data_IF_193283478435
#
_entry.id   IF_193283478435
#
_cell.length_a   1.000
_cell.length_b   1.000
_cell.length_c   1.000
_cell.angle_alpha   90.00
_cell.angle_beta   90.00
_cell.angle_gamma   90.00
#
_symmetry.space_group_name_H-M   'P 1'
#
loop_
_entity.id
_entity.type
_entity.pdbx_description
1 polymer ?
#
# COMPACT_ATOMS: atom_id res chain seq x y z
N UNK A 1 6.57 30.50 -1.04
CA UNK A 1 6.44 29.91 0.52
C UNK A 1 5.62 28.41 0.44
N UNK A 2 6.66 28.16 0.91
CA UNK A 2 5.86 26.04 0.77
C UNK A 2 4.96 26.22 2.17
N UNK A 3 4.05 26.40 1.56
CA UNK A 3 2.66 25.79 3.08
C UNK A 3 2.08 24.29 2.83
N UNK A 4 2.85 23.23 1.82
CA UNK A 4 1.71 22.60 1.43
C UNK A 4 2.11 21.68 2.81
N UNK A 5 0.77 20.50 3.58
CA UNK A 5 0.95 19.43 4.15
C UNK A 5 1.93 18.30 3.69
N UNK A 6 1.33 18.06 2.65
CA UNK A 6 1.93 16.70 1.52
C UNK A 6 2.52 16.77 0.40
N UNK A 7 3.69 17.23 -0.04
CA UNK A 7 4.61 17.38 -1.44
C UNK A 7 5.38 16.03 -1.59
N UNK A 8 5.17 15.17 -2.86
CA UNK A 8 5.80 14.24 -3.18
C UNK A 8 6.72 14.60 -4.45
N UNK A 9 8.13 14.06 -4.49
CA UNK A 9 8.69 14.55 -5.51
C UNK A 9 9.15 12.89 -6.42
N UNK A 10 8.71 12.54 -7.05
CA UNK A 10 8.99 11.99 -8.46
C UNK A 10 9.88 11.41 -9.20
N UNK A 11 10.99 10.88 -9.23
CA UNK A 11 11.75 10.33 -9.73
C UNK A 11 12.06 9.29 -10.65
N UNK A 12 12.19 8.92 -11.61
CA UNK A 12 12.19 7.24 -11.81
C UNK A 12 11.39 6.37 -11.16
N UNK A 13 12.08 5.16 -10.45
CA UNK A 13 11.52 4.23 -9.46
C UNK A 13 11.65 4.86 -7.98
N UNK A 14 11.70 6.39 -7.69
CA UNK A 14 11.75 6.68 -6.36
C UNK A 14 10.91 8.00 -6.16
N UNK A 15 10.83 8.19 -5.25
CA UNK A 15 9.98 9.02 -4.50
C UNK A 15 10.48 9.70 -2.91
N UNK A 16 10.99 11.05 -3.79
CA UNK A 16 10.95 11.82 -1.68
C UNK A 16 9.96 11.86 -1.04
N UNK A 17 9.79 11.65 0.20
CA UNK A 17 8.94 12.25 1.09
C UNK A 17 9.61 12.77 2.16
N UNK A 18 9.48 14.38 2.65
CA UNK A 18 10.13 15.00 3.42
C UNK A 18 11.57 14.72 3.95
N UNK A 19 12.63 15.10 3.02
CA UNK A 19 13.97 14.60 2.76
C UNK A 19 14.13 13.36 2.63
N UNK A 20 13.30 12.41 2.94
CA UNK A 20 13.80 10.98 2.61
C UNK A 20 13.33 10.30 1.29
N UNK A 21 14.03 9.07 0.93
CA UNK A 21 14.36 8.61 -0.25
C UNK A 21 13.75 7.38 -0.29
N UNK A 22 12.69 6.94 -0.91
CA UNK A 22 11.97 5.83 -0.74
C UNK A 22 11.97 4.72 -2.52
N UNK A 23 11.94 3.42 -2.84
CA UNK A 23 11.08 3.14 -3.92
C UNK A 23 9.53 3.12 -4.40
N UNK A 24 9.14 3.60 -5.14
CA UNK A 24 7.95 4.36 -5.43
C UNK A 24 6.72 3.02 -4.88
N UNK A 25 5.66 3.67 -4.14
CA UNK A 25 5.12 2.39 -4.33
C UNK A 25 4.96 2.18 -2.72
N UNK A 26 6.32 2.66 -2.32
CA UNK A 26 6.45 2.41 -0.35
C UNK A 26 5.67 2.50 0.66
N UNK A 27 5.13 3.72 0.11
CA UNK A 27 4.05 5.06 1.35
C UNK A 27 2.34 4.12 0.94
N UNK A 28 1.97 3.58 0.00
CA UNK A 28 0.87 3.16 -0.41
C UNK A 28 1.12 1.48 0.46
N UNK A 29 2.00 0.96 0.24
CA UNK A 29 2.52 -0.41 0.91
C UNK A 29 2.30 -0.26 2.04
N UNK A 30 2.82 0.75 2.90
CA UNK A 30 2.81 1.55 4.51
C UNK A 30 1.66 1.54 4.67
N UNK A 31 0.62 2.14 4.22
CA UNK A 31 -0.55 2.49 4.64
C UNK A 31 -1.58 1.22 4.68
N UNK A 32 -1.38 0.11 3.84
CA UNK A 32 -1.63 -1.06 3.61
C UNK A 32 -1.48 -1.72 5.04
N UNK A 33 -0.63 -1.63 5.41
CA UNK A 33 -0.40 -2.10 6.63
C UNK A 33 -0.55 -1.17 8.11
N UNK A 34 -1.26 0.00 8.26
CA UNK A 34 -2.13 0.38 9.11
C UNK A 34 -3.18 -0.80 9.86
N UNK A 35 -2.79 -0.86 10.90
CA UNK A 35 -3.59 -1.65 11.66
C UNK A 35 -4.97 -0.80 12.18
N UNK A 36 -6.31 -1.24 12.07
CA UNK A 36 -7.60 -1.04 12.33
C UNK A 36 -7.37 -0.31 14.05
N UNK A 37 -6.91 -1.18 15.06
CA UNK A 37 -6.77 -0.33 16.51
C UNK A 37 -6.08 0.85 16.51
N UNK A 38 -4.94 1.55 15.42
CA UNK A 38 -4.23 2.75 15.03
C UNK A 38 -5.41 4.03 14.44
N UNK A 39 -6.10 3.24 13.48
CA UNK A 39 -7.21 3.90 13.16
C UNK A 39 -8.19 4.22 13.88
N UNK A 40 -8.62 3.50 14.95
CA UNK A 40 -9.36 3.55 16.05
C UNK A 40 -9.34 5.00 16.50
N UNK A 41 -8.34 4.85 17.22
CA UNK A 41 -7.16 5.95 17.92
C UNK A 41 -7.29 7.30 17.16
N UNK A 42 -6.60 6.67 16.44
CA UNK A 42 -6.60 8.16 15.09
C UNK A 42 -8.04 8.88 14.89
N UNK A 43 -8.97 7.56 14.68
CA UNK A 43 -11.01 8.89 14.78
C UNK A 43 -11.09 9.37 16.39
N UNK A 44 -10.88 9.02 17.39
CA UNK A 44 -10.93 9.57 18.69
C UNK A 44 -10.14 10.87 18.46
N UNK A 45 -9.24 11.11 18.09
CA UNK A 45 -8.85 12.56 17.86
C UNK A 45 -9.67 13.39 16.81
N UNK A 46 -9.95 12.77 15.41
CA UNK A 46 -10.54 13.16 14.43
C UNK A 46 -12.07 14.22 15.11
N UNK A 47 -12.56 13.21 15.86
CA UNK A 47 -13.95 13.27 16.37
C UNK A 47 -13.59 14.66 17.08
N UNK A 48 -12.52 15.43 18.28
CA UNK A 48 -12.35 16.52 18.56
C UNK A 48 -12.22 17.60 17.42
N UNK A 49 -11.36 17.41 16.80
CA UNK A 49 -11.37 18.38 15.26
C UNK A 49 -11.89 18.86 14.87
N UNK A 50 -12.85 17.85 14.58
CA UNK A 50 -14.06 17.73 13.63
C UNK A 50 -15.21 19.01 14.54
N UNK A 51 -15.79 18.65 15.94
CA UNK A 51 -16.10 19.84 16.60
C UNK A 51 -15.95 21.28 16.38
N UNK A 52 -14.33 21.89 16.22
CA UNK A 52 -13.60 22.46 16.20
C UNK A 52 -14.23 23.27 14.47
N UNK A 53 -13.96 22.16 13.50
CA UNK A 53 -14.49 22.20 12.28
C UNK A 53 -15.69 22.80 12.07
N UNK A 54 -16.70 22.17 12.84
CA UNK A 54 -18.18 22.42 12.58
C UNK A 54 -18.35 23.39 13.19
N UNK A 55 -18.40 24.16 14.45
CA UNK A 55 -18.70 25.55 14.98
C UNK A 55 -17.94 26.77 14.13
N UNK A 56 -16.60 26.36 13.40
CA UNK A 56 -16.03 27.33 13.00
C UNK A 56 -16.79 27.69 11.43
N UNK A 57 -17.40 26.68 10.95
CA UNK A 57 -18.31 26.61 9.66
C UNK A 57 -19.41 26.85 9.75
N UNK A 58 -20.05 27.40 11.04
CA UNK A 58 -21.88 27.30 11.66
C UNK A 58 -21.51 29.17 11.60
N UNK A 59 -20.06 29.72 11.89
CA UNK A 59 -19.65 30.89 12.19
C UNK A 59 -19.90 31.66 13.38
N UNK A 60 -19.67 30.33 14.42
CA UNK A 60 -19.78 30.05 15.70
C UNK A 60 -19.07 30.55 16.67
N UNK A 61 -18.81 30.91 17.64
CA UNK A 61 -17.43 31.23 18.39
C UNK A 61 -16.93 30.39 19.39
N UNK A 62 -15.93 30.02 18.21
CA UNK A 62 -14.78 28.50 18.62
C UNK A 62 -13.62 28.74 19.52
N UNK A 63 -13.72 29.94 20.46
CA UNK A 63 -12.44 29.98 21.23
C UNK A 63 -12.20 29.41 22.10
N UNK A 64 -13.35 28.34 22.77
CA UNK A 64 -13.24 27.34 23.84
C UNK A 64 -12.27 26.15 23.44
N UNK A 65 -12.44 26.07 22.09
CA UNK A 65 -12.43 24.47 21.57
C UNK A 65 -11.31 24.88 21.01
N UNK A 66 -10.30 25.43 20.88
CA UNK A 66 -9.28 25.61 20.16
C UNK A 66 -7.69 24.74 21.17
N UNK A 67 -7.89 24.84 22.40
CA UNK A 67 -6.75 23.85 23.32
C UNK A 67 -7.36 22.55 22.93
N UNK A 68 -8.61 21.89 22.85
CA UNK A 68 -8.56 20.86 22.91
C UNK A 68 -7.99 20.47 21.77
N UNK A 69 -8.88 21.14 20.45
CA UNK A 69 -8.53 20.71 19.29
C UNK A 69 -6.87 20.75 18.82
N UNK A 70 -6.23 21.64 19.68
CA UNK A 70 -4.39 21.45 19.49
C UNK A 70 -3.88 20.21 20.46
N UNK A 71 -4.68 20.08 21.48
CA UNK A 71 -4.41 18.75 22.20
C UNK A 71 -4.61 17.52 21.37
N UNK A 72 -5.91 17.59 20.51
CA UNK A 72 -6.27 16.21 19.94
C UNK A 72 -4.96 16.18 18.35
N UNK A 73 -4.54 17.38 17.90
CA UNK A 73 -4.03 17.46 16.93
C UNK A 73 -2.47 16.92 17.22
N UNK A 74 -2.01 16.88 18.38
CA UNK A 74 -0.86 16.70 18.56
C UNK A 74 -0.76 15.32 19.51
N UNK A 75 -2.21 15.04 19.90
CA UNK A 75 -1.75 13.49 20.00
C UNK A 75 -2.05 13.04 19.08
N UNK A 76 -2.73 13.28 18.00
CA UNK A 76 -2.71 12.22 16.98
C UNK A 76 -1.02 12.39 16.16
N UNK A 77 -0.71 13.71 15.85
CA UNK A 77 0.83 13.19 15.74
C UNK A 77 2.02 12.31 16.36
N UNK A 78 1.35 12.40 17.80
CA UNK A 78 2.23 11.44 18.61
C UNK A 78 1.88 9.94 17.80
N UNK A 79 0.21 9.64 17.61
CA UNK A 79 -0.26 8.22 16.73
C UNK A 79 0.78 8.09 15.58
N UNK A 80 0.67 8.97 14.95
CA UNK A 80 0.88 8.92 13.51
C UNK A 80 2.83 9.14 13.23
N UNK A 81 3.26 9.17 14.51
CA UNK A 81 4.88 9.60 14.47
C UNK A 81 5.48 8.46 14.80
N UNK A 82 4.70 7.31 15.04
CA UNK A 82 4.84 5.68 15.04
C UNK A 82 4.34 4.81 14.21
N UNK A 83 3.90 5.16 13.25
CA UNK A 83 3.12 4.70 12.37
C UNK A 83 3.42 4.77 10.97
N UNK A 84 3.98 4.07 10.25
CA UNK A 84 4.42 4.38 9.00
C UNK A 84 3.09 4.05 8.06
N UNK A 85 3.05 5.22 6.98
CA UNK A 85 4.06 6.10 6.51
C UNK A 85 4.24 7.01 7.03
N UNK A 86 2.71 7.32 7.83
CA UNK A 86 3.23 9.10 8.71
C UNK A 86 4.75 9.29 9.73
N UNK A 87 5.02 8.14 10.15
CA UNK A 87 6.81 8.18 10.90
C UNK A 87 7.55 8.64 10.12
N UNK A 88 7.25 9.33 8.68
CA UNK A 88 8.24 9.41 7.35
C UNK A 88 8.45 11.24 7.76
N UNK A 89 7.07 11.50 8.26
CA UNK A 89 6.66 13.29 8.27
C UNK A 89 7.71 13.50 9.55
N UNK A 90 8.13 14.86 9.27
CA UNK A 90 9.13 15.48 10.11
C UNK A 90 7.94 15.84 11.01
N UNK A 91 7.69 15.27 12.34
CA UNK A 91 6.82 15.32 13.49
C UNK A 91 7.32 16.66 14.20
N UNK A 92 8.68 16.70 14.67
CA UNK A 92 8.72 18.31 15.28
C UNK A 92 8.98 19.15 14.22
N UNK A 93 8.62 19.68 13.37
CA UNK A 93 8.16 20.60 12.33
C UNK A 93 6.54 20.67 12.49
N UNK A 94 5.98 19.60 12.03
CA UNK A 94 4.34 19.98 12.22
C UNK A 94 4.16 20.26 13.98
N UNK A 95 4.85 19.69 14.69
CA UNK A 95 4.41 19.78 16.13
C UNK A 95 4.65 21.07 16.34
N UNK A 96 5.53 22.02 15.99
CA UNK A 96 6.14 23.68 16.43
C UNK A 96 4.90 24.19 15.23
N UNK A 97 4.64 23.37 13.95
CA UNK A 97 3.82 24.47 13.36
C UNK A 97 1.85 24.34 14.16
N UNK A 98 1.82 23.46 14.50
CA UNK A 98 0.50 22.80 15.12
C UNK A 98 0.48 23.98 16.12
N UNK A 99 1.33 24.06 17.64
CA UNK A 99 1.24 24.70 18.66
C UNK A 99 1.05 26.33 18.03
N UNK A 100 1.64 26.85 17.10
CA UNK A 100 1.69 28.24 16.25
C UNK A 100 0.18 28.52 15.79
N UNK A 101 -0.23 27.51 14.83
CA UNK A 101 -1.51 27.55 14.02
C UNK A 101 -3.18 28.13 14.58
N UNK A 102 -2.94 26.47 15.64
CA UNK A 102 -4.37 26.02 16.51
C UNK A 102 -4.58 27.53 17.51
N UNK A 103 -4.87 28.85 17.08
CA UNK A 103 -5.52 29.96 17.61
C UNK A 103 -6.64 30.55 17.25
N UNK A 104 -7.32 31.11 18.25
CA UNK A 104 -8.77 31.87 17.98
C UNK A 104 -8.69 33.30 16.89
N UNK A 105 -7.26 33.76 16.88
CA UNK A 105 -6.67 34.96 15.85
C UNK A 105 -6.69 34.84 14.54
N UNK A 106 -5.93 33.11 14.48
CA UNK A 106 -5.89 32.82 12.76
C UNK A 106 -7.14 31.71 12.35
N UNK A 107 -8.20 31.77 12.80
CA UNK A 107 -9.57 31.48 13.27
C UNK A 107 -10.32 33.09 12.12
N UNK A 108 -10.01 33.78 12.59
CA UNK A 108 -11.00 35.09 12.22
C UNK A 108 -10.29 35.76 11.08
N UNK A 109 -8.94 35.29 11.45
CA UNK A 109 -7.76 35.42 9.48
C UNK A 109 -8.12 34.25 8.57
N UNK A 110 -8.21 33.53 8.65
CA UNK A 110 -9.18 32.52 7.79
C UNK A 110 -10.44 32.73 7.27
N UNK A 111 -11.09 33.30 8.27
CA UNK A 111 -12.46 33.41 8.20
C UNK A 111 -12.55 35.05 7.05
N UNK A 112 -12.10 36.18 7.42
CA UNK A 112 -11.55 37.21 6.67
C UNK A 112 -11.00 36.89 5.10
N UNK A 113 -9.55 35.86 5.46
CA UNK A 113 -9.13 35.69 3.98
C UNK A 113 -10.45 34.83 2.96
N UNK A 114 -11.03 33.81 3.61
CA UNK A 114 -12.45 33.08 2.96
C UNK A 114 -12.95 34.12 2.03
N UNK A 115 -13.43 35.39 3.22
CA UNK A 115 -14.54 36.49 2.62
C UNK A 115 -13.86 37.36 0.85
N UNK A 116 -12.96 37.33 1.60
CA UNK A 116 -11.71 38.52 0.48
C UNK A 116 -11.58 37.52 -0.59
N UNK A 117 -11.17 36.53 -0.68
CA UNK A 117 -11.34 35.37 -1.71
C UNK A 117 -12.77 35.09 -2.68
N UNK A 118 -13.88 35.38 -1.51
CA UNK A 118 -14.81 34.71 -2.74
C UNK A 118 -15.45 36.28 -3.47
N UNK A 119 -15.20 36.98 -3.10
CA UNK A 119 -15.56 38.38 -3.32
C UNK A 119 -14.59 39.12 -4.53
N UNK A 120 -13.50 38.18 -4.74
CA UNK A 120 -12.60 38.60 -5.76
C UNK A 120 -11.74 40.15 -4.68
N UNK A 121 -11.59 40.38 -3.47
CA UNK A 121 -11.09 41.48 -3.18
C UNK A 121 -9.68 41.57 -2.54
N UNK A 122 -9.17 40.06 -2.27
CA UNK A 122 -7.72 39.93 -2.02
C UNK A 122 -6.87 40.16 -2.83
N UNK A 123 -6.03 41.24 -2.64
CA UNK A 123 -4.98 41.09 -3.18
C UNK A 123 -3.69 40.34 -2.77
N UNK A 124 -2.65 40.28 -3.78
CA UNK A 124 -1.48 39.44 -4.15
C UNK A 124 -0.73 39.39 -2.96
N UNK A 125 -0.42 40.58 -2.42
CA UNK A 125 0.12 41.34 -0.89
C UNK A 125 -0.25 40.83 0.15
N UNK A 126 -1.24 40.75 0.36
CA UNK A 126 -1.65 40.49 1.57
C UNK A 126 -2.07 38.57 1.87
N UNK A 127 -1.57 38.21 0.95
CA UNK A 127 -1.98 36.54 1.20
C UNK A 127 -0.66 36.09 1.63
N UNK A 128 0.69 36.46 2.26
CA UNK A 128 1.45 35.70 3.08
C UNK A 128 0.75 36.31 4.46
N UNK A 129 0.01 37.39 4.57
CA UNK A 129 -0.56 37.44 6.50
C UNK A 129 -1.47 36.56 6.46
N UNK A 130 -1.94 35.81 5.88
CA UNK A 130 -3.27 34.87 6.02
C UNK A 130 -2.37 33.46 6.35
N UNK A 131 -0.94 32.89 5.88
CA UNK A 131 -0.38 31.84 5.71
C UNK A 131 -0.38 30.90 7.27
N UNK A 132 -0.41 31.26 8.11
CA UNK A 132 -0.81 30.79 9.37
C UNK A 132 -2.54 30.23 9.20
N UNK A 133 -3.23 31.17 9.22
CA UNK A 133 -4.72 31.05 8.99
C UNK A 133 -5.13 29.84 7.89
N UNK A 134 -4.32 30.03 6.92
CA UNK A 134 -4.77 29.01 5.81
C UNK A 134 -4.51 27.99 6.62
N UNK A 135 -3.27 27.67 7.28
CA UNK A 135 -2.60 26.35 7.65
C UNK A 135 -3.25 25.57 9.09
N UNK A 136 -4.11 26.62 9.36
CA UNK A 136 -4.69 26.05 10.44
C UNK A 136 -6.09 25.31 9.89
N UNK A 137 -6.61 25.95 9.01
CA UNK A 137 -8.04 25.04 7.98
C UNK A 137 -7.36 23.79 7.18
N UNK A 138 -5.90 24.02 7.05
CA UNK A 138 -5.13 22.88 6.49
C UNK A 138 -5.20 21.43 7.19
N UNK A 139 -4.67 21.44 8.43
CA UNK A 139 -4.67 20.68 9.20
C UNK A 139 -5.96 20.15 10.09
N UNK A 140 -6.36 21.30 10.10
CA UNK A 140 -8.10 20.80 10.74
C UNK A 140 -8.69 20.47 9.78
N UNK A 141 -8.85 20.80 8.54
CA UNK A 141 -9.51 19.32 7.18
C UNK A 141 -8.77 17.97 7.14
N UNK A 142 -7.10 17.96 6.92
CA UNK A 142 -6.76 16.63 6.80
C UNK A 142 -6.87 15.56 8.20
N UNK A 143 -6.71 16.04 9.54
CA UNK A 143 -6.76 15.63 10.06
C UNK A 143 -7.96 15.03 11.20
N UNK A 144 -9.21 16.46 10.53
CA UNK A 144 -10.39 15.78 10.75
C UNK A 144 -10.61 14.76 9.94
N UNK A 145 -10.53 14.19 9.19
CA UNK A 145 -10.73 13.74 7.95
C UNK A 145 -10.00 12.10 7.91
N UNK A 146 -8.87 12.19 8.54
CA UNK A 146 -7.89 11.23 8.76
C UNK A 146 -8.22 9.76 8.80
N UNK A 147 -9.55 9.95 9.58
CA UNK A 147 -9.22 8.16 10.41
C UNK A 147 -10.91 7.59 8.88
N UNK A 148 -11.66 8.34 8.67
CA UNK A 148 -11.93 8.16 7.18
C UNK A 148 -11.89 7.75 6.00
N UNK A 149 -11.05 8.84 5.80
CA UNK A 149 -9.99 8.50 4.12
C UNK A 149 -8.69 7.55 4.55
N UNK A 150 -8.68 7.18 5.73
CA UNK A 150 -7.71 6.04 5.68
C UNK A 150 -8.31 4.50 5.66
N UNK A 151 -9.57 4.96 6.11
CA UNK A 151 -10.06 3.20 6.25
C UNK A 151 -10.60 2.85 4.76
N UNK A 152 -11.33 4.17 3.79
CA UNK A 152 -11.44 3.84 2.56
C UNK A 152 -10.78 3.55 1.77
N UNK A 153 -9.65 4.33 2.00
CA UNK A 153 -8.42 3.83 0.83
C UNK A 153 -7.65 2.92 1.37
N UNK A 154 -7.67 2.47 2.36
CA UNK A 154 -7.49 0.56 2.74
C UNK A 154 -8.77 -0.30 1.94
N UNK A 155 -9.21 0.11 2.10
CA UNK A 155 -10.34 -0.98 1.58
C UNK A 155 -10.47 -0.94 0.02
N UNK A 156 -10.07 -0.10 -0.60
CA UNK A 156 -9.80 0.14 -1.77
C UNK A 156 -8.48 -0.20 -2.65
N UNK A 157 -7.54 0.00 -1.96
CA UNK A 157 -6.04 -0.19 -2.02
C UNK A 157 -5.89 -1.59 -2.09
N UNK A 158 -6.96 -2.42 -0.70
CA UNK A 158 -6.44 -3.86 -0.24
C UNK A 158 -7.24 -4.46 -1.25
N UNK A 159 -8.28 -4.05 -1.97
CA UNK A 159 -9.20 -5.14 -3.20
C UNK A 159 -8.52 -5.17 -4.03
N UNK A 160 -7.72 -3.98 -4.52
CA UNK A 160 -6.17 -4.00 -6.08
C UNK A 160 -5.59 -4.88 -5.68
N UNK A 161 -4.63 -4.77 -4.21
CA UNK A 161 -3.26 -5.27 -3.83
C UNK A 161 -3.81 -7.16 -3.98
N UNK A 162 -4.99 -7.51 -3.34
CA UNK A 162 -4.92 -8.96 -3.49
C UNK A 162 -5.03 -9.57 -4.93
N UNK A 163 -5.89 -8.61 -5.36
CA UNK A 163 -5.91 -9.11 -6.91
C UNK A 163 -4.74 -9.33 -7.87
N UNK A 164 -4.13 -8.03 -7.02
CA UNK A 164 -2.31 -8.00 -7.86
C UNK A 164 -1.22 -9.16 -7.20
N UNK A 165 -1.52 -9.66 -6.09
CA UNK A 165 -0.71 -10.54 -5.75
C UNK A 165 -1.37 -11.88 -5.91
N UNK A 166 -2.07 -12.28 -6.74
CA UNK A 166 -2.84 -13.74 -6.84
C UNK A 166 -2.42 -13.72 -8.64
N UNK A 167 -2.40 -12.45 -9.34
CA UNK A 167 -1.44 -12.84 -10.22
C UNK A 167 0.11 -12.97 -10.37
N UNK A 168 0.55 -14.26 -10.12
CA UNK A 168 1.53 -14.70 -10.14
C UNK A 168 2.26 -14.91 -11.67
N UNK A 169 1.35 -14.37 -12.62
CA UNK A 169 2.11 -14.92 -14.15
C UNK A 169 3.15 -13.53 -14.90
N UNK A 170 2.29 -12.12 -14.25
CA UNK A 170 2.85 -10.90 -14.97
C UNK A 170 2.89 -9.72 -13.80
N UNK A 171 4.22 -9.87 -13.10
CA UNK A 171 4.65 -8.84 -11.88
C UNK A 171 5.74 -7.69 -12.72
N UNK A 172 5.14 -7.32 -14.03
CA UNK A 172 5.85 -6.23 -15.10
C UNK A 172 5.01 -4.89 -15.15
N UNK A 173 5.54 -4.21 -15.16
CA UNK A 173 4.33 -2.88 -15.61
C UNK A 173 3.60 -3.18 -16.17
N UNK A 174 3.81 -3.97 -17.45
CA UNK A 174 2.87 -4.26 -18.64
C UNK A 174 1.82 -4.98 -18.22
N UNK A 175 2.02 -6.18 -17.37
CA UNK A 175 1.46 -7.13 -17.01
C UNK A 175 0.25 -5.78 -15.46
N UNK A 176 0.87 -5.11 -14.86
CA UNK A 176 0.04 -4.49 -14.18
C UNK A 176 -0.73 -3.52 -15.10
N UNK A 177 -0.38 -3.01 -16.25
CA UNK A 177 -1.03 -2.15 -17.33
C UNK A 177 -2.32 -3.35 -18.34
N UNK A 178 -2.35 -4.08 -18.10
CA UNK A 178 -3.21 -5.25 -18.53
C UNK A 178 -4.36 -5.39 -17.30
N UNK A 179 -3.70 -5.56 -16.14
CA UNK A 179 -4.61 -5.80 -15.08
C UNK A 179 -5.58 -4.23 -14.82
N UNK A 180 -5.01 -3.67 -14.69
CA UNK A 180 -5.75 -2.07 -14.62
C UNK A 180 -6.68 -2.26 -15.52
N UNK A 181 -6.40 -2.03 -16.98
CA UNK A 181 -7.22 -2.11 -18.10
C UNK A 181 -8.40 -2.80 -18.07
N UNK A 182 -8.03 -4.44 -17.46
CA UNK A 182 -9.43 -5.22 -17.17
C UNK A 182 -10.40 -4.68 -16.09
N UNK A 183 -9.82 -3.79 -15.04
CA UNK A 183 -10.32 -3.43 -14.01
C UNK A 183 -10.98 -2.07 -14.49
N UNK A 184 -10.55 -1.09 -14.81
CA UNK A 184 -10.71 0.23 -15.41
C UNK A 184 -10.75 0.39 -16.86
N UNK A 185 -11.91 -0.26 -17.56
CA UNK A 185 -11.98 -0.28 -19.10
C UNK A 185 -12.24 1.57 -19.47
N UNK A 186 -11.40 1.86 -20.52
CA UNK A 186 -11.38 2.96 -20.98
C UNK A 186 -12.09 3.97 -21.13
N UNK A 187 -13.42 3.23 -21.29
CA UNK A 187 -14.67 3.81 -21.39
C UNK A 187 -15.17 4.18 -19.98
N UNK A 188 -14.66 3.90 -18.74
CA UNK A 188 -14.50 4.35 -17.35
C UNK A 188 -14.59 5.26 -17.03
N UNK A 189 -15.77 6.69 -17.27
CA UNK A 189 -15.45 8.10 -17.06
C UNK A 189 -15.30 8.07 -15.98
N UNK A 190 -14.51 9.43 -15.47
CA UNK A 190 -14.15 9.96 -14.11
C UNK A 190 -15.67 10.32 -13.38
N UNK A 191 -16.79 10.66 -14.28
CA UNK A 191 -17.84 11.74 -13.49
C UNK A 191 -18.85 9.76 -13.10
N UNK A 192 -18.32 8.73 -13.48
CA UNK A 192 -19.42 7.48 -13.15
C UNK A 192 -18.53 7.12 -11.64
N UNK A 193 -18.25 7.72 -10.81
CA UNK A 193 -18.20 7.24 -9.19
C UNK A 193 -16.62 6.73 -8.54
N UNK A 194 -15.98 6.30 -9.91
CA UNK A 194 -14.76 5.69 -9.47
C UNK A 194 -14.04 7.33 -8.94
N UNK A 195 -14.03 7.52 -7.86
CA UNK A 195 -13.11 8.91 -6.94
C UNK A 195 -12.19 8.21 -6.73
N UNK A 196 -11.71 6.93 -6.58
CA UNK A 196 -10.14 6.24 -6.21
C UNK A 196 -9.29 6.28 -6.88
N UNK A 197 -9.88 6.21 -8.71
CA UNK A 197 -9.13 6.24 -9.82
C UNK A 197 -8.77 7.50 -9.97
N UNK A 198 -9.75 8.87 -9.38
CA UNK A 198 -9.21 10.18 -9.57
C UNK A 198 -8.31 10.77 -8.63
N UNK A 199 -7.25 11.15 -8.97
CA UNK A 199 -6.30 12.30 -8.80
C UNK A 199 -6.81 13.80 -8.50
N UNK A 200 -8.29 14.24 -8.26
CA UNK A 200 -8.62 15.24 -8.25
C UNK A 200 -8.29 15.72 -6.30
N UNK A 201 -7.43 17.58 -7.16
CA UNK A 201 -7.00 17.73 -5.84
C UNK A 201 -5.39 17.91 -5.82
N UNK A 202 -5.22 17.46 -6.91
CA UNK A 202 -3.54 17.46 -7.07
C UNK A 202 -2.94 18.91 -7.69
N UNK A 203 -1.91 19.32 -7.42
CA UNK A 203 -1.46 20.29 -8.75
C UNK A 203 0.28 19.65 -8.30
N UNK A 204 0.76 19.71 -10.23
CA UNK A 204 1.84 18.90 -10.77
C UNK A 204 2.58 20.28 -11.26
N UNK A 205 4.27 19.77 -10.21
CA UNK A 205 5.06 20.96 -11.60
C UNK A 205 6.10 20.24 -11.46
N UNK A 206 7.07 20.73 -12.19
CA UNK A 206 8.36 20.41 -12.18
C UNK A 206 9.53 21.45 -11.95
N UNK A 207 10.39 20.52 -10.67
CA UNK A 207 11.28 21.39 -10.42
C UNK A 207 12.87 20.64 -10.20
N UNK A 208 13.60 21.65 -10.26
CA UNK A 208 14.68 20.83 -10.17
C UNK A 208 15.65 21.02 -8.78
N UNK A 209 15.95 19.77 -8.28
CA UNK A 209 15.59 19.80 -6.94
C UNK A 209 17.69 18.54 -6.92
N UNK A 210 18.12 19.06 -5.78
CA UNK A 210 19.36 18.18 -4.91
C UNK A 210 18.78 17.29 -4.63
N UNK A 211 18.50 16.05 -4.95
CA UNK A 211 18.33 15.01 -4.17
C UNK A 211 19.30 14.71 -2.59
N UNK A 212 18.36 13.78 -1.35
CA UNK A 212 19.47 13.70 -0.38
C UNK A 212 20.30 12.70 -1.13
N UNK A 213 21.96 13.26 -0.33
CA UNK A 213 22.83 12.18 -0.64
C UNK A 213 23.75 12.39 -2.47
N UNK A 214 22.96 13.37 -3.21
CA UNK A 214 23.07 13.77 -4.78
C UNK A 214 23.73 15.24 -4.51
N UNK A 215 24.69 15.29 -5.54
CA UNK A 215 25.30 16.97 -5.70
C UNK A 215 25.16 17.53 -7.20
N UNK A 216 23.99 16.80 -7.80
CA UNK A 216 24.02 16.82 -9.26
C UNK A 216 22.19 17.26 -8.65
N UNK A 217 21.71 18.53 -9.34
CA UNK A 217 20.02 18.56 -9.56
C UNK A 217 19.52 17.71 -10.53
N UNK A 218 18.17 17.29 -9.94
CA UNK A 218 17.58 16.55 -11.50
C UNK A 218 16.00 17.56 -11.37
N UNK A 219 16.04 17.06 -12.09
CA UNK A 219 14.44 17.84 -12.95
C UNK A 219 13.67 16.45 -12.24
N UNK A 220 12.60 17.02 -11.14
CA UNK A 220 11.39 15.81 -10.62
C UNK A 220 10.03 16.47 -11.00
N UNK A 221 9.52 15.78 -10.94
CA UNK A 221 7.59 15.65 -11.21
C UNK A 221 7.29 15.50 -9.77
N UNK A 222 7.49 16.99 -9.00
CA UNK A 222 6.28 17.38 -7.88
C UNK A 222 5.29 17.41 -7.77
N UNK A 223 4.68 16.61 -7.01
CA UNK A 223 3.16 16.79 -6.98
C UNK A 223 2.87 16.98 -5.23
N UNK A 224 1.45 18.16 -5.29
CA UNK A 224 0.93 18.30 -4.15
C UNK A 224 -0.28 17.64 -4.16
N UNK A 225 -0.46 17.36 -2.36
CA UNK A 225 -1.63 16.97 -2.07
C UNK A 225 -2.28 17.48 -0.61
N UNK A 226 -3.85 17.03 -1.33
CA UNK A 226 -4.92 17.90 -0.34
C UNK A 226 -5.16 17.33 1.23
N UNK A 227 -4.97 15.47 0.65
CA UNK A 227 -5.74 14.36 1.61
C UNK A 227 -4.37 13.11 1.06
N UNK A 228 -3.87 12.35 2.41
CA UNK A 228 -2.99 11.15 2.54
C UNK A 228 -3.92 10.05 1.49
N UNK A 229 -4.60 10.11 1.41
CA UNK A 229 -5.55 9.28 0.31
C UNK A 229 -4.89 9.51 -0.83
N UNK A 230 -5.21 10.98 -1.62
CA UNK A 230 -4.36 11.06 -2.93
C UNK A 230 -2.77 11.00 -3.14
N UNK A 231 -2.39 10.88 -1.82
CA UNK A 231 -0.54 10.96 -1.49
C UNK A 231 -0.36 9.31 -2.02
N UNK A 232 -1.14 8.74 -1.20
CA UNK A 232 -1.10 6.99 -1.34
C UNK A 232 -1.44 6.72 -2.53
N UNK A 233 -3.05 6.83 -2.95
CA UNK A 233 -3.13 6.86 -4.43
C UNK A 233 -2.30 7.05 -5.30
N UNK A 234 -1.60 7.96 -5.60
CA UNK A 234 -0.70 8.53 -6.17
C UNK A 234 0.93 7.65 -6.55
N UNK A 235 1.09 7.76 -4.93
CA UNK A 235 2.69 6.32 -5.20
C UNK A 235 2.34 4.99 -5.03
N UNK A 236 1.32 4.58 -5.29
CA UNK A 236 0.54 3.71 -5.35
C UNK A 236 0.48 3.43 -7.22
N UNK A 237 -0.23 4.12 -7.72
CA UNK A 237 0.18 4.29 -9.71
C UNK A 237 1.48 4.50 -10.02
N UNK A 238 2.39 5.12 -9.55
CA UNK A 238 3.15 5.46 -10.00
C UNK A 238 4.14 4.15 -9.62
N UNK A 239 3.94 3.51 -8.66
CA UNK A 239 4.73 2.28 -8.12
C UNK A 239 4.58 1.53 -9.86
N UNK A 240 3.17 1.21 -9.82
CA UNK A 240 2.47 0.30 -10.68
C UNK A 240 3.12 0.56 -12.04
N UNK A 241 3.40 1.81 -12.56
CA UNK A 241 3.76 2.44 -13.95
C UNK A 241 5.39 1.66 -13.91
N UNK A 242 6.12 1.55 -12.56
CA UNK A 242 7.73 0.82 -12.73
C UNK A 242 7.68 -0.35 -12.50
N UNK A 243 6.75 -1.23 -12.66
CA UNK A 243 6.85 -2.66 -12.10
C UNK A 243 6.32 -2.49 -10.84
N UNK A 244 6.05 -1.63 -9.86
CA UNK A 244 6.53 -2.10 -8.10
C UNK A 244 5.04 -1.99 -7.90
N UNK A 245 4.85 -3.03 -7.03
CA UNK A 245 3.44 -3.38 -6.14
C UNK A 245 3.65 -4.33 -5.26
N UNK A 246 2.81 -3.29 -4.00
CA UNK A 246 2.31 -4.70 -2.80
C UNK A 246 2.05 -5.89 -3.12
N UNK A 247 2.58 -6.88 -1.95
CA UNK A 247 2.82 -7.90 -2.14
C UNK A 247 2.17 -9.02 -0.55
N UNK A 248 1.26 -9.50 -0.01
CA UNK A 248 1.47 -9.97 0.96
C UNK A 248 2.58 -11.18 1.16
N UNK A 249 3.60 -11.01 2.42
CA UNK A 249 4.40 -11.71 3.21
C UNK A 249 3.62 -13.37 3.63
N UNK A 250 3.64 -14.16 3.22
CA UNK A 250 3.29 -15.72 3.50
C UNK A 250 3.70 -16.13 5.30
N UNK A 251 4.64 -15.40 5.55
CA UNK A 251 5.44 -15.68 7.18
C UNK A 251 4.30 -14.53 7.83
N UNK A 252 4.35 -13.86 8.13
CA UNK A 252 3.72 -12.66 9.06
C UNK A 252 2.35 -11.58 8.49
N UNK A 253 2.36 -12.29 7.20
CA UNK A 253 0.87 -11.76 6.83
C UNK A 253 1.20 -10.18 6.48
N UNK A 254 2.26 -9.16 6.73
CA UNK A 254 1.92 -7.95 6.24
C UNK A 254 2.22 -7.82 4.53
N UNK A 255 1.66 -7.07 4.02
CA UNK A 255 2.08 -6.20 2.87
C UNK A 255 3.36 -5.85 2.32
N UNK A 256 4.18 -5.71 1.68
CA UNK A 256 5.49 -5.59 1.33
C UNK A 256 5.60 -5.09 -0.33
N UNK A 257 6.59 -4.15 -0.24
CA UNK A 257 6.63 -3.74 -2.12
C UNK A 257 7.38 -4.61 -2.53
N UNK A 258 7.34 -4.87 -3.59
CA UNK A 258 8.38 -5.76 -4.42
C UNK A 258 8.78 -4.36 -5.34
N UNK A 259 10.00 -4.68 -5.77
CA UNK A 259 10.50 -3.90 -6.92
C UNK A 259 10.93 -4.54 -8.20
N UNK A 260 10.92 -5.38 -8.32
CA UNK A 260 11.09 -6.05 -9.45
C UNK A 260 10.00 -7.97 -9.99
N UNK A 261 10.07 -8.41 -11.11
CA UNK A 261 9.04 -9.41 -11.67
C UNK A 261 9.39 -10.38 -11.05
N UNK A 262 10.03 -10.56 -9.80
CA UNK A 262 10.95 -11.74 -9.13
C UNK A 262 9.50 -12.48 -8.18
N UNK A 263 9.53 -13.71 -8.51
CA UNK A 263 8.87 -14.04 -7.23
C UNK A 263 8.81 -14.18 -5.77
N UNK A 264 9.15 -13.23 -5.07
CA UNK A 264 9.37 -12.74 -4.09
C UNK A 264 8.21 -13.75 -2.71
N UNK A 265 8.15 -14.08 -1.99
CA UNK A 265 6.65 -14.50 -1.14
C UNK A 265 7.18 -14.00 0.16
N UNK A 266 8.29 -13.84 0.86
CA UNK A 266 8.55 -13.12 1.83
C UNK A 266 9.14 -11.57 2.25
N UNK A 267 8.59 -11.04 2.81
CA UNK A 267 9.20 -9.66 3.03
C UNK A 267 10.41 -10.11 3.71
N UNK A 268 11.65 -8.58 4.32
CA UNK A 268 12.67 -8.65 4.61
C UNK A 268 12.69 -8.23 6.07
N UNK A 269 11.26 -8.13 7.16
CA UNK A 269 11.32 -7.82 8.33
C UNK A 269 11.83 -9.04 9.01
N UNK A 270 11.65 -8.79 10.34
CA UNK A 270 11.57 -10.07 11.60
C UNK A 270 10.28 -10.56 11.57
N UNK A 271 10.13 -12.18 11.85
CA UNK A 271 8.52 -12.55 11.82
C UNK A 271 8.41 -12.64 12.86
N UNK A 272 6.85 -12.21 13.36
CA UNK A 272 6.48 -12.40 14.13
C UNK A 272 6.61 -13.69 15.18
N UNK A 273 7.15 -13.55 16.58
CA UNK A 273 6.92 -14.28 17.98
C UNK A 273 8.37 -15.41 17.48
N UNK A 274 9.38 -14.72 16.45
CA UNK A 274 10.10 -16.11 16.48
C UNK A 274 11.60 -15.53 17.29
N UNK A 275 11.91 -16.41 18.23
CA UNK A 275 12.91 -16.19 19.44
C UNK A 275 14.41 -15.92 18.93
N UNK A 276 14.56 -16.23 18.00
CA UNK A 276 16.13 -16.30 17.37
C UNK A 276 16.15 -14.69 16.44
N UNK A 277 15.18 -13.97 16.37
CA UNK A 277 14.95 -12.19 15.40
C UNK A 277 15.43 -12.98 14.42
N UNK A 278 14.87 -13.93 13.60
CA UNK A 278 15.51 -14.32 12.55
C UNK A 278 13.96 -13.68 11.10
N UNK A 279 14.81 -13.01 9.90
CA UNK A 279 13.65 -12.23 8.95
C UNK A 279 12.73 -13.42 8.42
N UNK A 280 11.52 -12.97 7.49
CA UNK A 280 10.77 -13.66 7.54
C UNK A 280 10.79 -14.52 5.90
N UNK A 281 12.20 -13.98 4.98
CA UNK A 281 12.75 -14.70 4.15
C UNK A 281 13.53 -15.74 4.52
N UNK A 282 14.68 -15.38 6.13
CA UNK A 282 15.31 -16.99 6.46
C UNK A 282 14.55 -17.84 6.79
N UNK A 283 13.52 -17.19 7.72
CA UNK A 283 12.11 -18.44 7.78
C UNK A 283 11.92 -18.95 6.42
N UNK A 284 11.24 -18.28 5.40
CA UNK A 284 10.64 -18.95 4.40
C UNK A 284 11.71 -19.99 3.81
N UNK A 285 12.92 -19.13 3.66
CA UNK A 285 14.51 -20.25 3.15
C UNK A 285 14.51 -21.26 3.48
N UNK A 286 14.10 -21.68 5.05
CA UNK A 286 14.34 -22.66 6.27
C UNK A 286 13.50 -23.82 5.57
N UNK A 287 12.12 -23.23 5.72
CA UNK A 287 10.79 -24.00 5.40
C UNK A 287 11.03 -24.57 4.03
N UNK A 288 11.40 -23.47 2.83
CA UNK A 288 11.41 -24.30 1.83
C UNK A 288 12.92 -25.43 1.74
N UNK A 289 13.88 -25.24 2.31
CA UNK A 289 14.89 -26.01 2.57
C UNK A 289 14.46 -26.90 2.93
N UNK A 290 14.33 -27.30 4.21
CA UNK A 290 13.35 -28.49 5.05
C UNK A 290 12.62 -29.23 4.15
N UNK A 291 11.74 -28.73 3.06
CA UNK A 291 10.89 -29.53 2.05
C UNK A 291 11.13 -29.91 1.24
N UNK A 292 12.74 -29.46 0.62
CA UNK A 292 13.75 -30.15 -0.18
C UNK A 292 14.31 -30.85 0.38
N UNK A 293 14.64 -31.35 1.74
CA UNK A 293 15.93 -32.18 2.45
C UNK A 293 14.64 -33.00 2.51
N UNK A 294 13.53 -33.43 2.73
CA UNK A 294 13.03 -34.78 2.83
C UNK A 294 13.64 -35.76 2.76
N UNK A 295 14.19 -36.67 3.24
CA UNK A 295 14.56 -38.29 3.36
C UNK A 295 13.75 -38.43 2.17
N UNK A 296 14.83 -38.86 1.15
CA UNK A 296 14.31 -39.71 -0.19
C UNK A 296 13.43 -41.25 0.19
N UNK A 297 13.42 -41.67 1.65
CA UNK A 297 12.57 -42.82 1.59
C UNK A 297 11.15 -42.35 2.43
N UNK A 298 11.01 -40.93 2.20
CA UNK A 298 9.65 -40.28 2.31
C UNK A 298 8.49 -40.73 2.20
N UNK A 299 7.45 -41.22 2.35
CA UNK A 299 6.53 -42.06 1.47
C UNK A 299 5.89 -41.24 0.72
N UNK A 300 5.70 -39.84 1.23
CA UNK A 300 4.56 -38.93 0.22
C UNK A 300 5.82 -38.37 -0.64
N UNK A 301 7.41 -37.87 -0.48
CA UNK A 301 8.25 -37.62 -1.55
C UNK A 301 8.11 -39.16 -2.67
N UNK A 302 8.26 -40.04 -2.08
CA UNK A 302 8.55 -41.48 -3.10
C UNK A 302 7.15 -41.06 -4.16
N UNK A 303 5.99 -41.34 -3.68
CA UNK A 303 5.03 -41.14 -4.17
C UNK A 303 5.09 -39.78 -5.33
N UNK A 304 5.32 -38.36 -5.22
CA UNK A 304 5.81 -37.49 -5.96
C UNK A 304 6.78 -37.97 -7.07
N UNK A 305 7.66 -38.43 -6.52
CA UNK A 305 8.91 -38.50 -7.62
C UNK A 305 8.32 -39.80 -8.49
N UNK A 306 7.66 -40.46 -7.95
CA UNK A 306 7.41 -41.87 -9.32
C UNK A 306 6.31 -41.33 -10.53
N UNK A 307 5.04 -39.97 -9.50
CA UNK A 307 5.09 -39.77 -10.63
C UNK A 307 5.24 -38.68 -11.51
N UNK A 308 6.34 -37.96 -11.20
CA UNK A 308 6.95 -36.76 -12.11
C UNK A 308 7.88 -38.01 -13.22
N UNK A 309 8.43 -38.88 -12.66
CA UNK A 309 9.00 -39.85 -13.69
C UNK A 309 7.97 -40.27 -14.75
N UNK A 310 6.79 -41.24 -14.02
CA UNK A 310 5.62 -41.26 -15.26
C UNK A 310 5.34 -39.97 -15.99
N UNK A 311 5.22 -39.01 -15.13
CA UNK A 311 4.28 -37.52 -16.29
C UNK A 311 5.60 -37.50 -17.64
N UNK A 312 7.23 -37.52 -17.14
CA UNK A 312 8.33 -36.97 -18.24
C UNK A 312 8.18 -38.31 -18.94
N UNK A 313 8.01 -39.51 -18.95
CA UNK A 313 8.20 -40.81 -19.17
C UNK A 313 6.66 -40.77 -20.58
N UNK A 314 5.34 -40.09 -20.57
CA UNK A 314 4.53 -39.61 -20.92
C UNK A 314 4.86 -38.80 -22.16
N UNK A 315 5.43 -37.66 -21.69
CA UNK A 315 6.01 -36.47 -22.54
C UNK A 315 7.05 -37.23 -23.35
N UNK A 316 7.97 -37.59 -23.39
CA UNK A 316 9.05 -38.47 -23.98
C UNK A 316 8.39 -39.26 -25.13
N UNK A 317 7.17 -40.29 -24.40
CA UNK A 317 6.54 -41.08 -25.50
C UNK A 317 5.68 -40.13 -26.46
N UNK A 318 5.26 -39.25 -26.85
CA UNK A 318 4.81 -38.43 -27.19
C UNK A 318 3.16 -38.44 -26.60
N UNK A 319 2.64 -39.16 -25.79
CA UNK A 319 0.74 -39.58 -25.58
C UNK A 319 1.06 -38.36 -24.36
N UNK A 320 1.35 -37.49 -23.93
CA UNK A 320 0.74 -36.41 -23.33
C UNK A 320 1.68 -34.96 -23.58
N UNK A 321 0.58 -33.98 -23.93
CA UNK A 321 1.23 -32.93 -24.51
C UNK A 321 2.22 -32.31 -23.47
N UNK A 322 3.26 -31.09 -23.99
CA UNK A 322 4.32 -30.51 -22.62
C UNK A 322 3.31 -29.33 -22.19
N UNK A 323 2.37 -28.91 -22.44
CA UNK A 323 1.62 -27.55 -21.92
C UNK A 323 1.03 -28.73 -20.54
N UNK A 324 0.19 -29.67 -21.10
CA UNK A 324 -0.57 -30.59 -20.32
C UNK A 324 0.07 -31.34 -18.74
N UNK A 325 1.57 -31.66 -19.66
CA UNK A 325 2.00 -31.93 -18.34
C UNK A 325 2.79 -31.14 -17.51
N UNK A 326 3.06 -29.57 -17.62
CA UNK A 326 3.74 -28.83 -16.77
C UNK A 326 2.33 -28.37 -16.19
N UNK A 327 1.09 -28.44 -16.35
CA UNK A 327 0.28 -28.91 -15.46
C UNK A 327 -0.38 -29.41 -14.02
N UNK A 328 0.22 -30.69 -14.95
CA UNK A 328 0.12 -32.08 -14.17
C UNK A 328 0.99 -31.88 -12.87
N UNK A 329 2.55 -31.24 -13.27
CA UNK A 329 3.30 -31.38 -12.57
C UNK A 329 3.65 -30.16 -11.55
N UNK A 330 2.54 -29.57 -11.70
CA UNK A 330 2.14 -27.95 -10.83
C UNK A 330 1.22 -28.84 -9.97
N UNK A 331 -0.02 -29.51 -10.12
CA UNK A 331 -0.63 -30.02 -9.28
C UNK A 331 -0.16 -30.75 -8.48
N UNK A 332 0.42 -31.80 -9.25
CA UNK A 332 1.62 -32.65 -8.27
C UNK A 332 1.84 -32.41 -6.85
N UNK A 333 3.00 -31.31 -7.38
CA UNK A 333 3.61 -30.45 -6.30
C UNK A 333 2.64 -29.72 -5.36
N UNK A 334 1.63 -29.25 -5.73
CA UNK A 334 0.75 -28.55 -5.23
C UNK A 334 -0.06 -29.56 -4.16
N UNK A 335 -0.04 -30.91 -4.11
CA UNK A 335 -0.41 -32.23 -3.74
C UNK A 335 0.32 -32.72 -2.42
N UNK A 336 1.52 -32.94 -3.38
CA UNK A 336 2.68 -33.20 -1.83
C UNK A 336 2.53 -32.17 -0.92
N UNK A 337 2.50 -30.64 -1.39
CA UNK A 337 2.96 -29.65 -0.04
C UNK A 337 1.51 -29.84 1.08
N UNK A 338 0.59 -29.96 0.65
CA UNK A 338 -0.55 -30.21 1.66
C UNK A 338 -0.52 -31.91 2.25
N UNK A 339 -0.49 -32.56 1.10
CA UNK A 339 0.39 -33.52 2.38
C UNK A 339 0.80 -33.87 2.79
N UNK A 340 2.30 -33.12 3.33
CA UNK A 340 3.23 -32.74 3.88
C UNK A 340 2.43 -31.65 5.31
N UNK A 341 1.51 -31.09 5.30
CA UNK A 341 0.91 -30.18 6.01
C UNK A 341 0.09 -31.00 6.66
N UNK A 342 -0.70 -32.10 6.10
CA UNK A 342 -1.99 -32.49 5.99
C UNK A 342 -1.78 -33.86 6.72
N UNK A 343 -1.73 -34.93 7.89
CA UNK A 343 -1.37 -36.34 8.00
C UNK A 343 -2.87 -36.85 7.66
N UNK A 344 -3.58 -36.47 7.73
CA UNK A 344 -5.23 -36.74 7.35
C UNK A 344 -5.25 -37.12 6.12
N UNK A 345 -4.88 -36.67 5.10
CA UNK A 345 -4.98 -36.26 4.05
C UNK A 345 -3.44 -37.03 3.26
N UNK A 346 -2.46 -37.14 3.56
CA UNK A 346 -1.28 -38.06 3.30
C UNK A 346 -1.71 -39.56 3.29
N UNK A 347 -2.35 -39.65 4.93
CA UNK A 347 -2.39 -41.48 4.71
C UNK A 347 -4.03 -41.79 4.09
N UNK A 348 -5.18 -40.14 3.48
CA UNK A 348 -5.88 -41.17 2.83
C UNK A 348 -6.13 -40.97 1.55
N UNK A 349 -6.59 -39.65 1.04
CA UNK A 349 -6.87 -39.27 -0.39
C UNK A 349 -5.37 -39.17 -1.36
N UNK A 350 -4.40 -38.81 -0.55
CA UNK A 350 -3.35 -38.18 -1.75
C UNK A 350 -2.64 -39.11 -2.88
N UNK A 351 -2.39 -40.58 -2.34
CA UNK A 351 -2.07 -41.65 -3.15
C UNK A 351 -3.11 -41.62 -4.64
N UNK A 352 -4.43 -41.66 -3.93
CA UNK A 352 -5.40 -41.62 -4.93
C UNK A 352 -5.60 -40.80 -6.27
N UNK A 353 -5.37 -39.39 -5.17
CA UNK A 353 -5.17 -38.18 -6.08
C UNK A 353 -3.74 -38.43 -7.08
N UNK A 354 -2.97 -38.60 -6.30
CA UNK A 354 -1.70 -38.39 -7.25
C UNK A 354 -1.62 -39.55 -8.34
N UNK A 355 -2.65 -39.99 -8.77
CA UNK A 355 -2.88 -40.95 -9.32
C UNK A 355 -2.64 -40.27 -10.84
N UNK A 356 -2.29 -40.88 -12.04
CA UNK A 356 -2.69 -40.27 -13.37
C UNK A 356 -3.48 -39.90 -14.55
N UNK A 357 -4.57 -40.54 -13.83
CA UNK A 357 -5.96 -40.15 -14.60
C UNK A 357 -6.10 -39.41 -13.57
N UNK A 358 -6.72 -39.16 -12.27
CA UNK A 358 -6.90 -38.08 -11.35
C UNK A 358 -6.09 -37.08 -11.61
N UNK A 359 -4.89 -36.96 -11.78
CA UNK A 359 -4.25 -35.77 -12.40
C UNK A 359 -4.53 -35.04 -13.63
N UNK A 360 -4.41 -35.71 -14.42
CA UNK A 360 -4.59 -35.60 -15.78
C UNK A 360 -6.35 -34.84 -16.07
N UNK A 361 -7.53 -35.39 -15.50
CA UNK A 361 -8.91 -35.01 -15.22
C UNK A 361 -8.46 -33.74 -14.48
N UNK A 362 -7.52 -33.74 -13.59
CA UNK A 362 -7.73 -32.01 -12.99
C UNK A 362 -7.10 -31.13 -13.53
N UNK A 363 -6.34 -31.60 -14.19
CA UNK A 363 -5.54 -30.84 -15.32
C UNK A 363 -6.41 -30.45 -16.11
N UNK A 364 -7.20 -31.16 -16.70
CA UNK A 364 -7.98 -30.91 -17.86
C UNK A 364 -9.03 -29.88 -17.47
N UNK A 365 -9.52 -29.37 -16.37
CA UNK A 365 -10.23 -29.03 -15.80
C UNK A 365 -9.95 -27.83 -15.45
N UNK A 366 -8.55 -27.57 -14.70
CA UNK A 366 -7.76 -26.14 -14.81
C UNK A 366 -7.66 -25.19 -16.13
N UNK A 367 -7.65 -25.96 -17.08
CA UNK A 367 -6.83 -25.72 -18.51
C UNK A 367 -8.29 -25.17 -19.45
N UNK A 368 -9.57 -25.34 -18.99
CA UNK A 368 -10.84 -25.04 -19.67
C UNK A 368 -11.12 -23.92 -18.93
N UNK A 369 -10.41 -22.84 -17.86
CA UNK A 369 -11.27 -21.80 -17.31
C UNK A 369 -10.30 -21.01 -17.54
#
# INVERSE_FOLDING_TARGET
MNQELMTLDFWQDTVIYESKTFPVGTLACDALNVPVNTIAKINEQCEKINLLLGILNAGQDASALFPMARDAALAMLGILGKTPPFSYMDIPKHRERIEKVFTADNALKYMEFAIKAATNSLQLEEVPKYADAVMLQRYTAVFGHLAYSLGECQTAMLDFAEKSDGNEADRTAEGFAKMFGSYFPPEFSITEGNAWMSTLNNSVQYVSVIRPGEKVAKLVKRMHYVSFVGMFRSDLFEGLCVGHAPKKCKICGKWFLTTNARHTKYCGGYAPGDKLHRTCRQIGNLKGREQRELADDHPVKQIYEKRLNTINRYVKRGTLATDLAEVMKKLAKDKMLWALSNVAYAKGDYEKEMGQAALKKDAIKRNVI
#
